data_IF_506306213893
#
_entry.id   IF_506306213893
#
_cell.length_a   1.000
_cell.length_b   1.000
_cell.length_c   1.000
_cell.angle_alpha   90.00
_cell.angle_beta   90.00
_cell.angle_gamma   90.00
#
_symmetry.space_group_name_H-M   'P 1'
#
loop_
_entity.id
_entity.type
_entity.pdbx_description
1 polymer ?
#
# COMPACT_ATOMS: atom_id res chain seq x y z
N UNK A 1 -2.38 -4.69 21.11
CA UNK A 1 -2.64 -4.62 19.33
C UNK A 1 -1.33 -3.59 19.31
N UNK A 2 -0.20 -4.51 18.32
CA UNK A 2 0.80 -4.11 18.07
C UNK A 2 0.90 -2.77 16.99
N UNK A 3 0.49 -1.05 17.60
CA UNK A 3 0.42 -0.73 16.57
C UNK A 3 2.04 -0.08 16.36
N UNK A 4 2.78 -0.84 15.41
CA UNK A 4 3.72 0.02 14.79
C UNK A 4 3.76 0.95 13.61
N UNK A 5 3.25 1.72 13.58
CA UNK A 5 2.61 2.91 12.73
C UNK A 5 3.58 3.10 11.83
N UNK A 6 3.65 3.96 10.75
CA UNK A 6 4.64 3.96 10.19
C UNK A 6 5.09 5.54 10.63
N UNK A 7 6.34 5.68 10.34
CA UNK A 7 6.80 7.45 10.92
C UNK A 7 6.21 8.29 9.96
N UNK A 8 6.17 9.36 10.56
CA UNK A 8 5.56 10.86 10.31
C UNK A 8 7.03 10.96 9.52
N UNK A 9 7.97 10.97 9.53
CA UNK A 9 9.06 10.89 8.46
C UNK A 9 9.31 10.45 7.01
N UNK A 10 8.52 8.72 7.00
CA UNK A 10 8.48 7.87 6.25
C UNK A 10 7.87 9.17 4.57
N UNK A 11 8.40 8.87 3.51
CA UNK A 11 8.05 8.67 2.36
C UNK A 11 6.04 9.15 2.24
N UNK A 12 5.77 9.95 1.01
CA UNK A 12 4.23 9.86 1.05
C UNK A 12 4.06 8.45 0.34
N UNK A 13 4.99 7.72 -0.42
CA UNK A 13 4.35 6.35 -1.03
C UNK A 13 4.39 5.36 -0.02
N UNK A 14 5.35 5.26 1.03
CA UNK A 14 5.60 4.14 1.92
C UNK A 14 4.04 4.67 2.71
N UNK A 15 3.70 5.38 3.71
CA UNK A 15 2.60 6.07 3.97
C UNK A 15 1.31 5.03 3.21
N UNK A 16 1.04 5.58 2.13
CA UNK A 16 0.03 5.05 0.80
C UNK A 16 0.02 3.41 0.93
N UNK A 17 1.44 2.66 1.13
CA UNK A 17 1.22 1.55 1.38
C UNK A 17 0.80 1.08 2.65
N UNK A 18 0.98 1.91 4.01
CA UNK A 18 0.79 1.26 5.09
C UNK A 18 -0.46 1.41 5.13
N UNK A 19 -1.17 2.33 4.64
CA UNK A 19 -2.45 2.40 5.40
C UNK A 19 -3.19 1.27 4.05
N UNK A 20 -2.86 0.91 3.29
CA UNK A 20 -3.09 -0.45 2.48
C UNK A 20 -3.18 -1.79 3.72
N UNK A 21 -2.00 -1.68 3.75
CA UNK A 21 -1.77 -2.48 4.56
C UNK A 21 -2.88 -2.78 5.99
N UNK A 22 -2.65 -1.52 6.74
CA UNK A 22 -3.50 -1.44 8.05
C UNK A 22 -4.83 -1.96 8.07
N UNK A 23 -5.51 -1.50 6.55
CA UNK A 23 -6.88 -2.00 6.26
C UNK A 23 -6.91 -3.22 6.21
N UNK A 24 -6.36 -3.99 5.18
CA UNK A 24 -6.43 -5.25 4.80
C UNK A 24 -5.95 -5.88 6.26
N UNK A 25 -5.21 -5.91 7.02
CA UNK A 25 -4.76 -6.53 8.35
C UNK A 25 -5.97 -6.33 9.22
N UNK A 26 -6.68 -5.00 9.15
CA UNK A 26 -7.88 -4.65 10.16
C UNK A 26 -9.38 -6.04 9.34
N UNK A 27 -9.37 -6.57 8.05
CA UNK A 27 -10.38 -7.31 7.71
C UNK A 27 -9.54 -8.81 7.85
N UNK A 28 -8.37 -8.61 8.33
CA UNK A 28 -8.63 -10.62 8.85
C UNK A 28 -8.63 -10.58 9.79
N UNK A 29 -8.39 -9.50 10.74
CA UNK A 29 -8.12 -9.49 11.99
C UNK A 29 -9.70 -9.97 12.34
N UNK A 30 -10.79 -9.34 11.93
CA UNK A 30 -11.82 -9.62 12.41
C UNK A 30 -12.79 -10.86 11.65
N UNK A 31 -11.69 -11.42 10.61
CA UNK A 31 -12.05 -12.98 9.73
C UNK A 31 -12.88 -12.25 9.09
N UNK A 32 -13.35 -11.43 8.02
CA UNK A 32 -14.07 -11.07 7.11
C UNK A 32 -12.94 -11.44 6.01
N UNK A 33 -11.68 -11.59 5.92
CA UNK A 33 -10.98 -12.43 5.21
C UNK A 33 -9.96 -13.54 5.60
N UNK A 34 -9.72 -14.72 5.00
CA UNK A 34 -9.13 -15.42 5.15
C UNK A 34 -7.70 -14.75 4.99
N UNK A 35 -6.56 -15.26 5.75
CA UNK A 35 -5.06 -14.69 6.17
C UNK A 35 -4.12 -15.68 4.50
N UNK A 36 -4.92 -16.29 3.48
CA UNK A 36 -4.76 -16.69 2.33
C UNK A 36 -4.83 -14.95 1.21
N UNK A 37 -6.39 -14.81 1.22
CA UNK A 37 -6.63 -13.57 0.16
C UNK A 37 -6.26 -12.42 1.11
N UNK A 38 -5.74 -12.32 2.51
CA UNK A 38 -5.22 -11.29 2.86
C UNK A 38 -3.44 -11.26 1.91
N UNK A 39 -2.67 -12.16 1.95
CA UNK A 39 -2.02 -12.64 1.56
C UNK A 39 -1.58 -12.15 0.17
N UNK A 40 -2.73 -12.38 -0.70
CA UNK A 40 -3.06 -12.25 -2.27
C UNK A 40 -2.91 -10.90 -2.29
N UNK A 41 -4.40 -10.64 -2.13
CA UNK A 41 -4.39 -8.98 -2.06
C UNK A 41 -3.40 -8.07 -1.44
N UNK A 42 -2.55 -8.08 -0.54
CA UNK A 42 -1.30 -7.53 -0.17
C UNK A 42 -0.12 -7.74 -1.53
N UNK A 43 -0.16 -8.76 -1.83
CA UNK A 43 1.02 -8.90 -2.71
C UNK A 43 1.08 -8.18 -4.08
N UNK A 44 -0.56 -8.25 -4.52
CA UNK A 44 -1.14 -7.92 -5.65
C UNK A 44 -0.88 -6.29 -5.25
N UNK A 45 -1.53 -5.77 -4.32
CA UNK A 45 -1.84 -4.45 -4.21
C UNK A 45 -0.55 -3.60 -4.04
N UNK A 46 0.79 -4.14 -3.14
CA UNK A 46 2.15 -3.65 -3.01
C UNK A 46 2.48 -3.09 -4.35
N UNK A 47 2.26 -4.45 -5.24
CA UNK A 47 2.99 -4.11 -7.03
C UNK A 47 2.47 -3.20 -7.44
N UNK A 48 0.99 -3.04 -7.45
CA UNK A 48 0.15 -2.13 -8.24
C UNK A 48 0.59 -0.25 -7.82
N UNK A 49 0.91 -0.34 -6.29
CA UNK A 49 0.98 1.19 -6.15
C UNK A 49 2.38 1.09 -6.15
N UNK A 50 3.05 0.27 -6.61
CA UNK A 50 4.58 0.44 -6.79
C UNK A 50 4.54 1.16 -8.53
N UNK A 51 3.21 0.36 -8.70
CA UNK A 51 3.39 0.74 -10.69
C UNK A 51 2.77 1.87 -10.88
N UNK A 52 1.89 2.45 -10.31
CA UNK A 52 1.36 3.55 -10.25
C UNK A 52 2.24 5.12 -9.68
N UNK A 53 2.64 4.60 -8.60
CA UNK A 53 3.82 5.42 -8.45
C UNK A 53 4.80 6.25 -9.78
N UNK A 54 5.59 4.64 -9.99
CA UNK A 54 6.37 4.78 -11.35
C UNK A 54 5.93 5.76 -12.64
N UNK A 55 4.87 4.99 -12.75
CA UNK A 55 3.47 5.54 -13.59
C UNK A 55 3.39 7.24 -13.38
N UNK A 56 2.86 7.67 -12.40
CA UNK A 56 3.18 8.99 -12.06
C UNK A 56 4.16 9.98 -13.00
N UNK A 57 5.43 9.68 -11.92
CA UNK A 57 7.24 9.82 -12.50
C UNK A 57 7.13 10.33 -14.11
N UNK A 58 6.56 9.17 -14.85
CA UNK A 58 6.86 9.06 -16.04
C UNK A 58 5.91 10.15 -16.81
N UNK A 59 4.23 10.67 -16.34
CA UNK A 59 3.19 11.54 -17.22
C UNK A 59 3.81 12.83 -16.16
N UNK A 60 4.69 13.43 -14.82
CA UNK A 60 5.34 14.20 -14.91
C UNK A 60 5.81 14.65 -15.69
N UNK A 61 6.98 13.72 -16.12
CA UNK A 61 8.39 13.81 -17.26
C UNK A 61 7.77 14.06 -18.44
N UNK A 62 6.62 14.07 -18.61
CA UNK A 62 5.96 13.85 -19.92
C UNK A 62 5.23 15.50 -20.49
N UNK A 63 4.99 16.27 -19.15
CA UNK A 63 4.12 17.39 -19.27
C UNK A 63 5.22 18.67 -19.29
N UNK A 64 6.43 18.03 -19.27
CA UNK A 64 7.76 19.35 -19.36
C UNK A 64 7.75 19.71 -20.81
N UNK A 65 7.45 18.65 -21.78
CA UNK A 65 7.87 19.22 -23.13
C UNK A 65 6.58 19.52 -24.03
#
# INVERSE_FOLDING_TARGET
MAGWGISNAASLKEKLKSEMADYLHGLNAVGEISYSTYSEMFDFGLELLDRMYELGKMEESKTDK
#
